data_IF_750479153670
#
_entry.id   IF_750479153670
#
_cell.length_a   1.000
_cell.length_b   1.000
_cell.length_c   1.000
_cell.angle_alpha   90.00
_cell.angle_beta   90.00
_cell.angle_gamma   90.00
#
_symmetry.space_group_name_H-M   'P 1'
#
loop_
_entity.id
_entity.type
_entity.pdbx_description
1 polymer ?
#
# COMPACT_ATOMS: atom_id res chain seq x y z
N UNK A 1 -4.56 9.59 -27.84
CA UNK A 1 -5.72 9.10 -26.57
C UNK A 1 -5.39 9.58 -25.16
N UNK A 2 -5.85 10.58 -24.99
CA UNK A 2 -4.91 10.74 -23.34
C UNK A 2 -6.01 10.36 -22.47
N UNK A 3 -5.52 9.87 -21.80
CA UNK A 3 -6.06 9.52 -20.06
C UNK A 3 -5.74 10.75 -19.44
N UNK A 4 -7.18 11.02 -18.72
CA UNK A 4 -7.18 12.05 -17.82
C UNK A 4 -6.44 12.06 -16.22
N UNK A 5 -5.52 12.84 -16.03
CA UNK A 5 -5.08 13.07 -14.65
C UNK A 5 -6.49 13.71 -13.64
N UNK A 6 -6.90 12.68 -12.70
CA UNK A 6 -7.50 13.08 -11.64
C UNK A 6 -6.85 13.73 -10.76
N UNK A 7 -7.81 14.93 -10.13
CA UNK A 7 -7.28 15.77 -8.94
C UNK A 7 -7.31 15.24 -7.52
N UNK A 8 -5.85 15.37 -7.29
CA UNK A 8 -6.10 15.11 -5.74
C UNK A 8 -6.51 15.64 -4.60
N UNK A 9 -7.40 15.29 -4.43
CA UNK A 9 -8.51 16.14 -2.54
C UNK A 9 -7.49 15.34 -1.01
N UNK A 10 -7.34 17.08 -1.13
CA UNK A 10 -6.89 17.00 0.20
C UNK A 10 -7.19 16.27 1.41
N UNK A 11 -6.53 15.24 2.49
CA UNK A 11 -6.88 14.91 3.58
C UNK A 11 -6.10 15.53 4.51
N UNK A 12 -6.85 16.42 5.39
CA UNK A 12 -6.62 16.78 6.67
C UNK A 12 -6.09 15.95 7.85
N UNK A 13 -4.97 16.22 8.25
CA UNK A 13 -4.33 15.41 9.55
C UNK A 13 -5.07 16.16 10.28
N UNK A 14 -5.78 15.67 11.28
CA UNK A 14 -6.39 16.21 12.91
C UNK A 14 -6.80 14.77 13.67
N UNK A 15 -5.91 14.25 14.52
CA UNK A 15 -5.84 13.06 15.62
C UNK A 15 -5.28 14.10 16.80
N UNK A 16 -6.33 14.78 17.35
CA UNK A 16 -6.42 14.95 19.13
C UNK A 16 -5.18 14.22 19.81
N UNK A 17 -4.03 14.80 20.37
CA UNK A 17 -4.06 14.20 21.34
C UNK A 17 -4.47 14.95 22.82
N UNK A 18 -4.64 14.37 24.22
CA UNK A 18 -4.41 14.64 25.60
C UNK A 18 -5.97 14.37 25.97
N UNK A 19 -5.69 13.51 27.05
CA UNK A 19 -6.56 13.17 28.47
C UNK A 19 -6.12 12.57 29.36
N UNK A 20 -5.08 14.11 29.78
CA UNK A 20 -4.31 13.34 31.39
C UNK A 20 -4.39 14.32 32.51
N UNK A 21 -5.26 13.96 33.28
CA UNK A 21 -5.11 14.50 34.79
C UNK A 21 -5.54 16.22 34.98
N UNK A 22 -6.22 16.29 35.79
CA UNK A 22 -6.50 16.70 37.18
C UNK A 22 -7.74 17.15 37.51
N UNK A 23 -7.42 17.07 39.00
CA UNK A 23 -8.59 17.14 40.41
C UNK A 23 -8.83 18.71 40.14
N UNK A 24 -9.54 18.40 41.77
CA UNK A 24 -10.20 19.61 42.37
C UNK A 24 -10.54 21.66 41.74
N UNK A 25 -11.75 21.94 42.64
CA UNK A 25 -13.02 21.76 43.39
C UNK A 25 -13.73 22.42 43.14
N UNK A 26 -14.84 22.84 44.39
CA UNK A 26 -15.62 23.44 45.22
C UNK A 26 -16.21 24.62 44.40
N UNK A 27 -17.63 24.61 44.33
CA UNK A 27 -18.73 25.55 45.56
C UNK A 27 -19.35 26.39 44.61
N UNK A 28 -20.63 26.39 45.54
CA UNK A 28 -21.75 27.35 45.41
C UNK A 28 -22.44 28.09 44.12
N UNK A 29 -24.23 27.98 43.88
CA UNK A 29 -24.89 27.81 45.07
C UNK A 29 -26.69 28.35 44.38
N UNK A 30 -27.18 27.66 45.16
CA UNK A 30 -28.68 28.17 45.77
C UNK A 30 -29.79 27.98 44.48
N UNK A 31 -31.08 27.39 44.91
CA UNK A 31 -32.17 28.56 45.08
C UNK A 31 -32.85 27.52 43.49
N UNK A 32 -34.13 26.89 43.67
CA UNK A 32 -35.82 27.10 44.60
C UNK A 32 -36.52 26.48 43.38
N UNK A 33 -37.71 25.50 44.07
CA UNK A 33 -38.77 25.35 44.53
C UNK A 33 -39.71 24.24 44.06
N UNK A 34 -40.08 24.05 46.01
CA UNK A 34 -40.46 23.18 46.20
C UNK A 34 -42.09 23.40 46.26
N UNK A 35 -43.44 22.42 46.63
CA UNK A 35 -43.81 21.53 47.37
C UNK A 35 -44.57 20.79 47.20
N UNK A 36 -44.91 19.58 48.46
CA UNK A 36 -45.98 19.00 48.48
C UNK A 36 -45.33 18.01 48.89
N UNK A 37 -45.56 16.92 50.06
CA UNK A 37 -46.50 17.11 50.67
C UNK A 37 -46.43 15.44 52.31
N UNK A 38 -46.64 14.71 52.79
CA UNK A 38 -46.73 15.43 54.10
C UNK A 38 -47.02 14.19 55.07
N UNK A 39 -46.14 14.43 56.42
CA UNK A 39 -46.91 12.96 57.03
C UNK A 39 -45.60 12.02 57.33
N UNK A 40 -44.96 13.05 58.79
CA UNK A 40 -44.32 12.22 59.77
C UNK A 40 -45.03 12.04 61.02
N UNK A 41 -46.23 10.95 61.10
CA UNK A 41 -46.67 10.72 62.43
C UNK A 41 -46.93 9.41 62.25
N UNK A 42 -46.21 8.68 62.97
CA UNK A 42 -46.44 7.27 63.65
C UNK A 42 -45.14 6.32 63.72
N UNK A 43 -44.29 6.97 64.96
CA UNK A 43 -43.35 6.49 65.76
C UNK A 43 -43.60 6.19 67.11
N UNK A 44 -44.82 6.02 67.26
CA UNK A 44 -45.25 5.48 68.90
C UNK A 44 -46.32 4.89 68.87
N UNK A 45 -46.40 4.18 68.18
CA UNK A 45 -47.31 2.80 68.01
C UNK A 45 -47.21 1.48 67.51
N UNK A 46 -46.23 0.81 67.73
CA UNK A 46 -45.66 -0.59 67.66
C UNK A 46 -45.07 -0.90 69.10
N UNK A 47 -45.40 -0.71 70.08
CA UNK A 47 -45.57 -1.38 71.13
C UNK A 47 -46.62 -1.96 71.61
N UNK A 48 -47.43 -3.43 71.66
CA UNK A 48 -48.12 -4.37 72.17
C UNK A 48 -49.19 -4.84 71.06
N UNK A 49 -48.83 -5.66 69.89
CA UNK A 49 -49.36 -6.15 69.21
C UNK A 49 -48.71 -7.62 68.82
N UNK A 50 -47.81 -8.31 69.63
CA UNK A 50 -47.38 -10.23 69.11
C UNK A 50 -49.24 -10.93 69.70
N UNK A 51 -50.14 -10.22 68.55
CA UNK A 51 -51.10 -11.64 68.85
C UNK A 51 -50.62 -12.74 68.27
N UNK A 52 -50.73 -13.78 69.03
CA UNK A 52 -50.23 -15.24 68.29
C UNK A 52 -50.81 -15.14 66.55
N UNK A 53 -49.78 -14.57 65.77
CA UNK A 53 -50.31 -15.42 64.77
C UNK A 53 -50.31 -16.20 64.37
N UNK A 54 -51.64 -17.27 64.11
CA UNK A 54 -52.58 -18.87 63.51
C UNK A 54 -51.81 -18.37 62.41
N UNK A 55 -50.77 -19.19 62.51
CA UNK A 55 -49.87 -19.64 61.24
C UNK A 55 -50.49 -21.10 60.33
N UNK A 56 -50.90 -21.08 59.82
CA UNK A 56 -51.76 -22.00 58.78
C UNK A 56 -50.57 -22.65 58.15
N UNK A 57 -50.96 -24.06 58.80
CA UNK A 57 -50.11 -25.39 58.32
C UNK A 57 -50.69 -26.59 57.47
N UNK A 58 -51.65 -26.02 56.64
CA UNK A 58 -52.62 -26.74 55.81
C UNK A 58 -51.60 -27.37 54.29
N UNK A 59 -50.59 -26.65 54.01
CA UNK A 59 -49.34 -26.78 53.36
C UNK A 59 -48.57 -27.88 53.50
N UNK A 60 -48.24 -28.17 54.93
CA UNK A 60 -47.25 -29.25 55.05
C UNK A 60 -48.05 -30.53 55.05
N UNK A 61 -46.98 -31.95 54.80
CA UNK A 61 -47.09 -32.85 55.10
C UNK A 61 -47.26 -33.51 56.04
N UNK A 62 -48.36 -34.73 56.47
CA UNK A 62 -49.10 -35.00 57.60
C UNK A 62 -48.18 -35.34 58.88
N UNK A 63 -46.84 -36.16 58.58
CA UNK A 63 -45.70 -36.26 58.89
C UNK A 63 -45.19 -34.96 59.83
N UNK A 64 -44.82 -33.82 59.51
CA UNK A 64 -44.71 -32.87 59.98
C UNK A 64 -45.95 -31.63 60.67
N UNK A 65 -47.10 -32.07 60.78
CA UNK A 65 -48.04 -31.62 61.48
C UNK A 65 -48.84 -32.14 62.71
N UNK A 66 -48.13 -33.73 62.83
CA UNK A 66 -48.03 -34.26 64.00
C UNK A 66 -47.14 -34.41 64.76
N UNK A 67 -46.08 -33.37 64.65
CA UNK A 67 -44.59 -33.12 65.77
C UNK A 67 -45.85 -32.63 67.22
N UNK A 68 -45.78 -33.45 68.37
CA UNK A 68 -46.36 -33.08 69.44
C UNK A 68 -45.21 -32.64 70.58
N UNK A 69 -45.00 -31.65 70.93
CA UNK A 69 -43.83 -31.22 71.59
C UNK A 69 -43.20 -32.16 72.23
N UNK A 70 -41.57 -32.54 71.91
CA UNK A 70 -40.54 -33.19 72.73
C UNK A 70 -39.22 -33.05 71.83
N UNK A 71 -38.52 -33.87 72.36
CA UNK A 71 -36.68 -33.20 71.91
C UNK A 71 -36.68 -34.08 70.65
N UNK A 72 -37.66 -34.78 69.58
CA UNK A 72 -37.77 -35.26 68.57
C UNK A 72 -37.42 -34.05 67.60
N UNK A 73 -38.68 -33.20 68.23
CA UNK A 73 -39.70 -32.24 67.35
C UNK A 73 -37.96 -31.07 67.47
N UNK A 74 -37.38 -30.89 68.25
CA UNK A 74 -36.10 -30.03 68.88
C UNK A 74 -34.85 -30.32 67.73
N UNK A 75 -34.43 -31.79 67.60
CA UNK A 75 -33.54 -32.39 66.66
C UNK A 75 -33.86 -31.86 65.37
N UNK A 76 -35.10 -32.41 64.74
CA UNK A 76 -35.23 -31.93 63.81
C UNK A 76 -35.85 -30.29 63.43
N UNK A 77 -35.63 -29.34 64.00
CA UNK A 77 -35.23 -28.15 64.47
C UNK A 77 -34.22 -27.73 63.88
N UNK A 78 -33.31 -28.33 64.77
CA UNK A 78 -31.55 -28.50 64.84
C UNK A 78 -31.24 -29.04 63.79
N UNK A 79 -31.59 -29.84 63.01
CA UNK A 79 -31.22 -30.17 61.88
C UNK A 79 -31.65 -29.22 60.42
N UNK A 80 -33.04 -28.72 60.89
CA UNK A 80 -33.16 -27.67 60.01
C UNK A 80 -32.22 -26.45 60.03
N UNK A 81 -32.22 -26.12 61.19
CA UNK A 81 -31.10 -25.26 61.70
C UNK A 81 -30.15 -25.34 60.76
N UNK A 82 -29.37 -26.37 61.12
CA UNK A 82 -27.92 -26.76 60.56
C UNK A 82 -28.07 -26.62 58.70
N UNK A 83 -28.67 -27.18 58.36
CA UNK A 83 -28.63 -26.78 56.77
C UNK A 83 -29.20 -25.69 56.86
N UNK A 84 -29.80 -24.73 57.22
CA UNK A 84 -30.12 -23.30 56.74
C UNK A 84 -28.41 -22.53 56.71
N UNK A 85 -27.87 -22.82 58.00
CA UNK A 85 -26.75 -22.46 58.07
C UNK A 85 -25.87 -22.40 57.41
N UNK A 86 -25.96 -23.84 57.10
CA UNK A 86 -24.68 -24.62 55.80
C UNK A 86 -25.41 -23.42 54.32
N UNK A 87 -26.67 -23.68 54.12
CA UNK A 87 -27.20 -22.88 52.66
C UNK A 87 -26.73 -21.60 52.89
N UNK A 88 -26.94 -21.20 53.87
CA UNK A 88 -26.62 -19.33 54.06
C UNK A 88 -25.05 -19.04 53.99
N UNK A 89 -24.18 -20.20 54.71
CA UNK A 89 -22.68 -20.23 54.42
C UNK A 89 -22.51 -20.52 52.96
N UNK A 90 -22.78 -21.25 52.73
CA UNK A 90 -22.68 -21.44 50.91
C UNK A 90 -22.87 -19.83 50.30
N UNK A 91 -24.28 -19.26 50.53
CA UNK A 91 -24.64 -18.06 49.52
C UNK A 91 -24.01 -16.87 50.19
N UNK A 92 -23.25 -16.78 51.84
CA UNK A 92 -21.96 -15.77 51.91
C UNK A 92 -20.99 -16.04 50.97
N UNK A 93 -20.46 -17.18 51.12
CA UNK A 93 -19.39 -17.59 50.16
C UNK A 93 -19.77 -17.02 48.45
N UNK A 94 -21.27 -17.42 48.03
CA UNK A 94 -21.55 -17.10 46.95
C UNK A 94 -21.92 -15.18 46.45
N UNK A 95 -20.63 -14.77 46.17
CA UNK A 95 -20.47 -13.58 45.26
C UNK A 95 -20.96 -13.51 44.17
N UNK A 96 -22.06 -13.31 43.36
CA UNK A 96 -21.97 -13.44 42.09
C UNK A 96 -21.49 -12.20 41.78
N UNK A 97 -20.78 -11.98 40.66
CA UNK A 97 -20.42 -10.81 39.71
C UNK A 97 -21.49 -9.95 38.77
N UNK A 98 -22.68 -9.11 39.31
CA UNK A 98 -23.72 -9.12 38.65
C UNK A 98 -23.58 -8.14 37.32
N UNK A 99 -22.35 -7.75 37.42
CA UNK A 99 -21.78 -7.24 36.24
C UNK A 99 -20.76 -8.28 35.16
N UNK A 100 -20.90 -9.17 35.54
CA UNK A 100 -20.53 -10.05 34.06
C UNK A 100 -20.81 -10.24 33.27
N UNK A 101 -22.19 -10.28 33.25
CA UNK A 101 -23.38 -10.11 32.30
C UNK A 101 -23.14 -8.75 31.16
N UNK A 102 -23.13 -8.07 31.96
CA UNK A 102 -22.89 -6.61 31.29
C UNK A 102 -21.68 -6.30 30.05
N UNK A 103 -20.72 -6.95 31.24
CA UNK A 103 -19.29 -7.07 30.69
C UNK A 103 -18.84 -7.68 29.35
N UNK A 104 -19.58 -8.97 29.81
CA UNK A 104 -19.63 -10.03 28.24
C UNK A 104 -20.13 -9.81 27.00
N UNK A 105 -21.82 -8.61 27.60
CA UNK A 105 -22.09 -8.33 26.47
C UNK A 105 -21.62 -7.03 25.64
N UNK A 106 -20.92 -6.63 26.23
CA UNK A 106 -19.81 -5.07 25.53
C UNK A 106 -18.86 -5.77 25.29
N UNK A 107 -18.00 -6.75 25.61
CA UNK A 107 -17.14 -7.43 24.89
C UNK A 107 -17.08 -7.94 23.76
N UNK A 108 -18.62 -8.54 23.97
CA UNK A 108 -19.60 -9.14 22.60
C UNK A 108 -19.29 -8.50 21.65
N UNK A 109 -19.99 -7.14 21.67
CA UNK A 109 -20.24 -6.01 20.95
C UNK A 109 -18.95 -5.41 20.62
N UNK A 110 -17.78 -5.12 21.18
CA UNK A 110 -16.30 -4.71 20.51
C UNK A 110 -15.67 -5.81 19.41
N UNK A 111 -16.03 -6.94 20.02
CA UNK A 111 -15.43 -8.30 19.51
C UNK A 111 -16.39 -8.39 18.05
N UNK A 112 -17.21 -8.00 17.74
CA UNK A 112 -18.20 -7.81 16.57
C UNK A 112 -17.64 -6.58 15.59
N UNK A 113 -18.10 -5.80 16.43
CA UNK A 113 -17.30 -4.35 15.71
C UNK A 113 -15.71 -4.25 15.22
N UNK A 114 -14.73 -4.64 15.80
CA UNK A 114 -13.57 -5.28 15.71
C UNK A 114 -13.58 -5.81 14.04
N UNK A 115 -14.68 -7.81 14.29
CA UNK A 115 -14.30 -8.61 13.32
C UNK A 115 -15.28 -7.34 11.74
N UNK A 116 -15.76 -6.66 11.84
CA UNK A 116 -16.38 -6.25 10.78
C UNK A 116 -15.57 -4.63 10.64
N UNK A 117 -14.72 -4.43 11.04
CA UNK A 117 -13.70 -3.50 10.54
C UNK A 117 -12.46 -4.26 10.04
N UNK A 118 -12.60 -5.36 10.53
CA UNK A 118 -11.05 -5.91 10.06
C UNK A 118 -11.40 -6.84 9.08
N UNK A 119 -12.89 -7.12 8.55
CA UNK A 119 -13.16 -7.73 7.55
C UNK A 119 -13.60 -6.67 6.04
N UNK A 120 -13.94 -5.53 6.69
CA UNK A 120 -13.92 -3.94 5.84
C UNK A 120 -12.51 -3.95 5.36
N UNK A 121 -11.29 -3.83 6.15
CA UNK A 121 -9.97 -3.57 6.20
C UNK A 121 -9.05 -4.69 5.11
N UNK A 122 -9.46 -6.11 5.23
CA UNK A 122 -9.28 -7.33 4.46
C UNK A 122 -9.62 -7.09 2.98
N UNK A 123 -10.87 -6.40 3.01
CA UNK A 123 -11.56 -5.97 1.42
C UNK A 123 -10.80 -4.70 0.86
N UNK A 124 -10.42 -4.01 1.51
CA UNK A 124 -9.48 -2.63 1.22
C UNK A 124 -8.23 -3.11 0.60
N UNK A 125 -7.29 -3.96 1.45
CA UNK A 125 -6.57 -4.53 1.01
C UNK A 125 -6.42 -5.37 -0.44
N UNK A 126 -7.26 -6.48 -0.39
CA UNK A 126 -7.77 -7.01 -1.72
C UNK A 126 -7.84 -6.26 -2.75
N UNK A 127 -8.67 -5.26 -2.66
CA UNK A 127 -9.45 -3.75 -3.91
C UNK A 127 -7.70 -3.29 -4.38
N UNK A 128 -6.19 -3.07 -3.31
CA UNK A 128 -5.26 -2.08 -3.52
C UNK A 128 -4.08 -3.20 -4.04
N UNK A 129 -4.19 -4.70 -3.40
CA UNK A 129 -3.41 -5.23 -4.30
C UNK A 129 -4.04 -5.58 -5.97
N UNK A 130 -5.12 -5.60 -6.37
CA UNK A 130 -5.57 -5.52 -7.30
C UNK A 130 -5.00 -4.39 -8.19
N UNK A 131 -5.35 -3.05 -7.97
CA UNK A 131 -5.27 -2.23 -8.44
C UNK A 131 -3.53 -2.21 -8.40
N UNK A 132 -2.48 -2.43 -7.77
CA UNK A 132 -1.13 -2.37 -7.77
C UNK A 132 -0.71 -3.66 -8.87
N UNK A 133 -1.71 -4.60 -9.21
CA UNK A 133 -0.97 -5.47 -10.09
C UNK A 133 -1.48 -5.19 -11.24
N UNK A 134 -2.53 -4.20 -11.55
CA UNK A 134 -2.95 -4.37 -12.83
C UNK A 134 -2.14 -3.27 -13.45
N UNK A 135 -1.48 -2.16 -12.72
CA UNK A 135 -0.52 -0.77 -12.94
C UNK A 135 0.95 -1.40 -13.09
N UNK A 136 1.25 -2.47 -12.05
CA UNK A 136 2.65 -3.18 -12.21
C UNK A 136 2.67 -4.37 -14.19
N UNK A 137 0.91 -4.61 -14.39
CA UNK A 137 1.33 -5.05 -15.46
C UNK A 137 1.16 -4.02 -16.74
N UNK A 138 0.77 -3.26 -16.33
CA UNK A 138 0.86 -2.37 -17.79
C UNK A 138 1.33 -1.54 -17.55
N UNK A 139 2.51 -1.20 -16.62
CA UNK A 139 3.97 -0.73 -16.48
C UNK A 139 4.81 -1.69 -17.27
N UNK A 140 4.66 -2.79 -16.91
CA UNK A 140 5.52 -3.83 -17.74
C UNK A 140 5.50 -4.38 -19.14
N UNK A 141 4.13 -4.12 -19.89
CA UNK A 141 4.02 -4.19 -20.85
C UNK A 141 4.24 -2.72 -21.82
N UNK A 142 3.71 -1.71 -21.57
CA UNK A 142 4.30 -0.62 -22.04
C UNK A 142 6.23 -0.45 -22.29
N UNK A 143 6.89 -0.73 -20.72
CA UNK A 143 8.66 -1.38 -21.39
C UNK A 143 8.89 -2.07 -21.91
N UNK A 144 7.67 -3.45 -22.28
CA UNK A 144 8.45 -4.45 -22.96
C UNK A 144 8.14 -4.22 -24.38
N UNK A 145 7.31 -3.49 -24.80
CA UNK A 145 6.33 -2.75 -26.08
C UNK A 145 7.78 -2.21 -26.85
N UNK A 146 8.46 -1.25 -26.23
CA UNK A 146 9.28 -0.51 -26.11
C UNK A 146 10.35 -0.90 -26.09
N UNK A 147 10.92 -1.59 -25.75
CA UNK A 147 12.39 -2.52 -25.32
C UNK A 147 12.42 -3.36 -26.59
N UNK A 148 11.65 -4.18 -26.96
CA UNK A 148 11.56 -4.96 -27.65
C UNK A 148 11.91 -4.55 -29.36
N UNK A 149 11.05 -3.64 -29.49
CA UNK A 149 10.49 -2.46 -30.74
C UNK A 149 12.83 -2.03 -31.19
N UNK A 150 13.03 -1.52 -29.79
CA UNK A 150 14.34 -0.84 -30.05
C UNK A 150 15.71 -2.25 -29.76
N UNK A 151 15.39 -2.61 -29.33
CA UNK A 151 15.87 -4.47 -29.36
C UNK A 151 16.07 -5.08 -31.14
N UNK A 152 15.22 -4.91 -31.87
CA UNK A 152 15.10 -5.40 -32.93
C UNK A 152 15.96 -4.05 -33.84
N UNK A 153 15.75 -2.74 -33.78
CA UNK A 153 15.87 -2.04 -34.81
C UNK A 153 17.57 -1.75 -34.29
N UNK A 154 18.26 -2.14 -33.38
CA UNK A 154 19.69 -1.98 -32.79
C UNK A 154 20.24 -1.77 -34.00
N UNK A 155 20.35 -3.25 -34.32
CA UNK A 155 21.29 -4.12 -34.60
C UNK A 155 21.47 -3.62 -36.32
N UNK A 156 20.18 -3.41 -36.75
CA UNK A 156 20.35 -2.61 -38.27
C UNK A 156 20.54 -1.36 -38.05
N UNK A 157 20.11 -0.51 -37.35
CA UNK A 157 20.80 1.00 -37.11
C UNK A 157 22.72 0.90 -37.08
N UNK A 158 22.90 0.14 -36.15
CA UNK A 158 24.07 0.33 -35.69
C UNK A 158 25.30 -0.45 -36.83
N UNK A 159 24.67 -1.23 -37.95
CA UNK A 159 25.58 -1.86 -39.02
C UNK A 159 25.41 -0.67 -40.26
N UNK A 160 24.21 0.10 -40.44
CA UNK A 160 24.36 1.00 -41.29
C UNK A 160 24.96 2.07 -40.80
N UNK A 161 25.49 2.86 -39.85
CA UNK A 161 26.74 3.27 -39.26
C UNK A 161 27.78 2.98 -39.29
N UNK A 162 28.20 1.63 -39.12
CA UNK A 162 29.26 1.36 -39.39
C UNK A 162 29.79 0.70 -40.70
N UNK A 163 28.81 0.82 -41.26
CA UNK A 163 29.15 -0.40 -42.55
C UNK A 163 29.64 0.89 -44.05
N UNK A 164 30.49 0.81 -44.41
CA UNK A 164 31.01 1.31 -45.26
C UNK A 164 30.39 0.70 -46.77
N UNK A 165 30.43 1.35 -47.83
CA UNK A 165 29.80 0.55 -48.96
C UNK A 165 31.46 0.18 -49.63
N UNK A 166 32.58 0.86 -49.21
CA UNK A 166 33.88 0.24 -49.35
C UNK A 166 34.23 -1.28 -48.93
N UNK A 167 33.69 -1.45 -47.81
CA UNK A 167 34.12 -2.53 -47.07
C UNK A 167 33.45 -3.99 -47.35
N UNK A 168 32.38 -3.57 -47.56
CA UNK A 168 31.15 -4.17 -48.20
C UNK A 168 31.71 -5.33 -49.24
N UNK A 169 32.58 -5.02 -50.31
CA UNK A 169 33.07 -5.55 -51.26
C UNK A 169 34.32 -6.31 -50.95
N UNK A 170 35.00 -6.23 -49.95
CA UNK A 170 35.60 -7.16 -49.12
C UNK A 170 35.27 -7.59 -47.90
N UNK A 171 33.75 -8.34 -48.25
CA UNK A 171 33.09 -8.86 -47.20
C UNK A 171 33.02 -8.37 -45.17
N UNK A 172 33.77 -6.77 -45.05
CA UNK A 172 33.38 -6.33 -44.06
C UNK A 172 31.61 -6.30 -44.11
N UNK A 173 31.23 -6.91 -43.56
CA UNK A 173 29.50 -6.64 -43.16
C UNK A 173 29.57 -5.86 -41.71
N UNK A 174 29.76 -4.10 -41.50
CA UNK A 174 29.73 -3.62 -40.30
C UNK A 174 29.46 -4.37 -39.02
N UNK A 175 29.58 -3.25 -37.99
CA UNK A 175 29.81 -3.82 -36.76
C UNK A 175 28.50 -4.61 -36.29
N UNK A 176 28.29 -4.85 -35.24
CA UNK A 176 26.44 -5.27 -34.77
C UNK A 176 26.74 -4.63 -32.96
N UNK A 177 25.45 -5.02 -32.44
CA UNK A 177 24.89 -4.01 -31.54
C UNK A 177 23.68 -5.06 -30.88
N UNK A 178 23.72 -5.18 -29.78
CA UNK A 178 22.94 -5.99 -28.72
C UNK A 178 22.16 -5.43 -27.37
N UNK A 179 21.21 -5.35 -26.99
CA UNK A 179 20.39 -4.74 -26.41
C UNK A 179 20.02 -5.98 -25.48
N UNK A 180 20.16 -6.60 -23.95
CA UNK A 180 19.60 -7.51 -23.33
C UNK A 180 19.36 -6.61 -21.87
N UNK A 181 18.17 -7.40 -21.41
CA UNK A 181 17.56 -7.43 -19.83
C UNK A 181 18.48 -8.44 -19.01
N UNK A 182 19.48 -7.58 -17.94
CA UNK A 182 19.85 -8.58 -16.65
C UNK A 182 18.97 -9.26 -16.34
N UNK A 183 17.43 -9.00 -15.94
CA UNK A 183 16.50 -9.62 -14.87
C UNK A 183 15.13 -9.65 -16.35
N UNK A 184 14.82 -10.55 -16.82
CA UNK A 184 13.64 -10.66 -17.91
C UNK A 184 12.22 -11.02 -17.05
N UNK A 185 12.25 -11.45 -15.99
CA UNK A 185 11.10 -11.31 -15.29
C UNK A 185 10.66 -10.15 -14.81
N UNK A 186 11.61 -9.45 -13.84
CA UNK A 186 11.20 -8.07 -13.16
C UNK A 186 12.34 -7.03 -13.92
N UNK A 187 12.33 -6.33 -15.19
CA UNK A 187 12.94 -5.48 -15.75
C UNK A 187 13.33 -3.83 -14.68
N UNK A 188 12.33 -3.94 -13.61
CA UNK A 188 12.98 -2.60 -13.05
C UNK A 188 13.95 -2.99 -11.75
N UNK A 189 14.19 -4.25 -11.44
CA UNK A 189 15.04 -4.15 -10.39
C UNK A 189 16.10 -4.59 -11.13
N UNK A 190 16.74 -5.32 -12.49
CA UNK A 190 18.00 -5.49 -13.25
C UNK A 190 18.26 -4.18 -13.88
N UNK A 191 19.24 -4.04 -14.66
CA UNK A 191 19.65 -2.97 -15.27
C UNK A 191 19.32 -3.56 -17.06
N UNK A 192 19.35 -2.22 -18.21
CA UNK A 192 19.58 -2.73 -19.30
C UNK A 192 21.06 -2.55 -19.61
N UNK A 193 21.44 -4.15 -20.48
CA UNK A 193 22.87 -4.06 -20.99
C UNK A 193 23.04 -3.96 -22.46
N UNK A 194 23.75 -3.04 -22.73
CA UNK A 194 24.04 -2.25 -23.79
C UNK A 194 24.97 -3.05 -24.47
N UNK A 195 25.59 -3.86 -25.50
CA UNK A 195 26.46 -4.26 -25.82
C UNK A 195 27.33 -3.95 -27.38
N UNK A 196 28.24 -3.63 -28.25
CA UNK A 196 28.01 -3.55 -29.13
C UNK A 196 29.59 -4.04 -29.54
N UNK A 197 29.94 -4.95 -30.84
CA UNK A 197 30.97 -5.54 -31.44
C UNK A 197 31.32 -4.24 -33.09
N UNK A 198 32.37 -3.53 -32.39
CA UNK A 198 32.78 -2.85 -33.81
C UNK A 198 33.44 -3.84 -34.86
N UNK A 199 33.44 -3.71 -35.95
CA UNK A 199 33.84 -4.26 -37.07
C UNK A 199 35.30 -5.04 -37.13
N UNK A 200 36.36 -4.33 -36.09
CA UNK A 200 37.74 -4.60 -36.28
C UNK A 200 37.42 -5.62 -34.37
N UNK A 201 36.71 -5.57 -33.64
CA UNK A 201 36.92 -5.83 -32.50
C UNK A 201 35.82 -6.95 -32.00
N UNK A 202 36.65 -8.00 -30.72
CA UNK A 202 35.32 -8.70 -30.29
C UNK A 202 34.04 -8.36 -29.78
N UNK A 203 33.32 -8.80 -29.50
CA UNK A 203 32.50 -8.62 -28.01
C UNK A 203 32.78 -7.78 -26.81
N UNK A 204 32.40 -6.55 -26.66
CA UNK A 204 33.41 -5.96 -25.71
C UNK A 204 32.31 -5.11 -24.54
N UNK A 205 32.19 -4.66 -23.50
CA UNK A 205 30.73 -3.96 -22.99
C UNK A 205 31.53 -1.99 -23.53
N UNK A 206 30.31 -2.06 -23.51
CA UNK A 206 30.53 0.02 -24.08
C UNK A 206 31.30 0.82 -22.98
N UNK A 207 31.66 0.46 -22.09
CA UNK A 207 32.73 1.05 -21.12
C UNK A 207 34.38 0.78 -21.48
N UNK A 208 34.93 -0.15 -22.79
CA UNK A 208 35.68 -0.61 -23.71
C UNK A 208 36.27 0.00 -24.48
N UNK A 209 34.73 0.57 -25.18
CA UNK A 209 34.96 0.80 -26.68
C UNK A 209 36.13 2.62 -26.64
N UNK A 210 36.33 2.81 -27.57
CA UNK A 210 37.09 4.06 -27.81
C UNK A 210 35.91 4.97 -27.76
N UNK A 211 36.20 6.63 -27.93
CA UNK A 211 35.38 7.38 -27.51
C UNK A 211 34.56 7.67 -29.05
N UNK A 212 35.35 7.35 -30.16
CA UNK A 212 34.61 7.34 -31.41
C UNK A 212 33.49 5.82 -31.58
N UNK A 213 33.84 4.91 -30.72
CA UNK A 213 33.30 3.89 -31.19
C UNK A 213 32.09 4.27 -30.13
N UNK A 214 32.44 4.61 -28.97
CA UNK A 214 30.95 4.90 -27.99
C UNK A 214 30.24 5.66 -28.65
N UNK A 215 30.64 7.08 -29.05
CA UNK A 215 29.58 7.92 -29.88
C UNK A 215 28.72 7.23 -30.94
N UNK A 216 29.17 6.84 -31.99
CA UNK A 216 28.71 5.73 -32.75
C UNK A 216 27.39 4.72 -32.18
N UNK A 217 27.86 3.84 -30.74
CA UNK A 217 27.13 3.01 -30.44
C UNK A 217 25.87 3.71 -29.76
N UNK A 218 26.32 5.23 -28.65
CA UNK A 218 25.17 5.97 -28.65
C UNK A 218 23.81 6.20 -29.57
N UNK A 219 24.85 6.60 -30.91
CA UNK A 219 23.97 7.42 -31.85
C UNK A 219 23.04 6.50 -32.43
N UNK A 220 23.25 4.98 -32.59
CA UNK A 220 22.98 3.79 -32.91
C UNK A 220 21.94 3.74 -32.12
N UNK A 221 21.79 3.88 -30.81
CA UNK A 221 20.62 3.27 -29.18
C UNK A 221 19.61 4.74 -29.68
N UNK A 222 20.17 5.81 -29.69
CA UNK A 222 19.09 7.32 -29.89
C UNK A 222 18.17 7.10 -31.51
N UNK A 223 18.88 6.82 -32.32
CA UNK A 223 18.26 6.59 -33.94
C UNK A 223 17.31 4.98 -33.81
N UNK A 224 17.73 4.20 -32.96
CA UNK A 224 16.52 3.06 -32.86
C UNK A 224 15.50 3.62 -31.65
N UNK A 225 15.81 4.47 -30.78
CA UNK A 225 14.64 5.13 -30.39
C UNK A 225 13.58 5.52 -30.93
N UNK A 226 14.07 6.40 -31.88
CA UNK A 226 13.37 7.31 -32.97
C UNK A 226 12.88 6.08 -33.58
N UNK A 227 12.83 4.74 -33.88
CA UNK A 227 11.98 3.99 -34.62
C UNK A 227 10.82 3.77 -33.85
N UNK A 228 10.87 3.82 -33.01
CA UNK A 228 9.67 3.76 -31.57
C UNK A 228 9.20 4.80 -31.70
N UNK A 229 9.68 5.88 -31.08
CA UNK A 229 8.52 7.52 -31.18
C UNK A 229 9.61 7.94 -31.96
N UNK A 230 8.80 8.79 -33.14
CA UNK A 230 9.14 9.51 -34.21
C UNK A 230 8.89 10.96 -33.83
N UNK A 231 10.12 11.31 -32.98
CA UNK A 231 10.24 13.23 -33.23
C UNK A 231 9.89 14.17 -34.08
N UNK A 232 9.41 14.76 -33.99
CA UNK A 232 8.80 15.82 -35.40
C UNK A 232 10.85 16.59 -35.60
N UNK A 233 12.07 16.29 -34.92
CA UNK A 233 12.82 17.34 -35.38
C UNK A 233 13.47 16.73 -34.05
N UNK A 234 15.00 16.67 -34.61
CA UNK A 234 15.97 16.12 -33.99
C UNK A 234 17.21 17.11 -33.68
N UNK A 235 18.45 17.71 -33.16
CA UNK A 235 19.19 18.43 -32.46
C UNK A 235 20.40 17.88 -32.36
N UNK A 236 21.46 17.63 -33.27
CA UNK A 236 22.78 17.08 -32.94
C UNK A 236 23.76 18.18 -32.61
N UNK A 237 24.67 18.18 -31.45
CA UNK A 237 25.29 19.11 -31.66
C UNK A 237 26.62 18.85 -31.22
N UNK A 238 27.95 18.61 -31.49
CA UNK A 238 29.16 18.36 -31.93
C UNK A 238 29.05 16.85 -31.90
N UNK A 239 28.64 16.23 -32.52
CA UNK A 239 28.35 14.93 -32.33
C UNK A 239 29.42 14.08 -33.05
N UNK A 240 30.00 15.04 -33.54
CA UNK A 240 31.41 14.48 -34.48
C UNK A 240 32.46 14.47 -34.34
N UNK A 241 32.49 15.68 -32.91
CA UNK A 241 34.03 15.76 -32.35
C UNK A 241 35.07 14.91 -32.13
N UNK A 242 34.60 13.19 -31.70
CA UNK A 242 35.55 12.19 -31.56
C UNK A 242 35.19 11.18 -32.34
N UNK A 243 34.40 11.43 -34.14
CA UNK A 243 34.33 10.87 -34.88
C UNK A 243 35.41 10.85 -36.18
N UNK A 244 35.92 9.96 -36.70
CA UNK A 244 37.05 9.85 -37.97
C UNK A 244 35.79 9.96 -39.31
N UNK A 245 37.04 10.33 -40.07
CA UNK A 245 35.85 11.03 -41.32
C UNK A 245 35.67 10.01 -42.19
N UNK A 246 35.55 8.34 -42.23
CA UNK A 246 34.38 7.16 -42.74
C UNK A 246 33.35 7.53 -41.85
N UNK A 247 33.46 7.49 -40.73
CA UNK A 247 32.50 7.11 -39.69
C UNK A 247 31.26 8.59 -39.57
N UNK A 248 32.14 9.84 -39.94
CA UNK A 248 31.34 11.20 -40.53
C UNK A 248 30.52 11.23 -40.91
N UNK A 249 31.41 10.30 -42.38
CA UNK A 249 30.54 10.17 -43.33
C UNK A 249 28.98 9.49 -43.61
N UNK A 250 29.62 8.21 -42.91
CA UNK A 250 28.56 7.34 -42.77
C UNK A 250 26.72 8.02 -41.51
N UNK A 251 27.41 8.39 -40.95
CA UNK A 251 26.48 9.46 -40.35
C UNK A 251 25.49 10.46 -41.29
N UNK A 252 26.39 11.62 -42.18
CA UNK A 252 25.75 12.10 -42.99
C UNK A 252 24.68 11.10 -43.36
N UNK A 253 25.31 10.47 -44.21
CA UNK A 253 24.25 9.58 -45.01
C UNK A 253 23.21 9.05 -44.58
N UNK A 254 23.39 8.51 -43.13
CA UNK A 254 22.31 7.98 -42.34
C UNK A 254 21.16 9.28 -41.88
N UNK A 255 21.59 10.55 -41.72
CA UNK A 255 20.58 11.47 -41.38
C UNK A 255 19.98 11.85 -42.68
N UNK A 256 20.63 12.05 -43.67
CA UNK A 256 20.29 12.29 -44.99
C UNK A 256 19.21 10.98 -45.57
N UNK A 257 19.33 10.16 -44.94
CA UNK A 257 18.07 9.49 -44.96
C UNK A 257 17.26 8.76 -44.40
N UNK A 258 16.91 9.93 -43.40
CA UNK A 258 16.05 9.61 -42.01
C UNK A 258 15.27 10.86 -42.21
N UNK A 259 13.70 10.11 -41.84
CA UNK A 259 12.91 10.53 -42.20
C UNK A 259 12.22 11.63 -41.42
N UNK A 260 13.31 12.69 -40.36
CA UNK A 260 13.03 13.20 -39.53
C UNK A 260 13.67 14.49 -39.33
N UNK A 261 13.44 15.78 -39.22
CA UNK A 261 14.03 17.14 -39.50
C UNK A 261 15.10 17.04 -38.94
N UNK A 262 16.59 16.74 -39.10
CA UNK A 262 17.63 17.15 -37.98
C UNK A 262 18.53 18.46 -38.18
N UNK A 263 18.37 18.71 -37.13
CA UNK A 263 19.40 20.19 -37.12
C UNK A 263 21.03 19.77 -36.48
N UNK A 264 22.10 20.08 -37.55
CA UNK A 264 23.35 19.47 -36.91
C UNK A 264 24.13 20.46 -36.51
N UNK A 265 24.64 20.83 -35.61
CA UNK A 265 25.68 21.59 -35.25
C UNK A 265 27.28 21.11 -35.16
N UNK A 266 28.02 21.48 -36.17
CA UNK A 266 29.21 20.79 -36.32
C UNK A 266 30.18 21.84 -37.32
N UNK A 267 32.07 21.56 -37.02
CA UNK A 267 32.54 22.12 -37.30
C UNK A 267 33.47 21.45 -38.29
N UNK A 268 32.90 20.00 -38.96
CA UNK A 268 33.49 19.43 -39.62
C UNK A 268 32.71 19.46 -41.38
N UNK A 269 33.48 19.57 -42.27
CA UNK A 269 32.96 20.24 -43.70
C UNK A 269 32.38 18.59 -43.83
N UNK A 270 32.86 17.59 -43.79
CA UNK A 270 32.16 16.53 -44.38
C UNK A 270 31.01 16.24 -44.05
N UNK A 271 30.17 16.97 -42.74
CA UNK A 271 28.89 16.65 -42.15
C UNK A 271 28.34 17.27 -42.73
N UNK A 272 28.09 18.81 -42.65
CA UNK A 272 27.57 19.74 -43.22
C UNK A 272 27.40 19.88 -44.72
N UNK A 273 28.23 18.72 -45.57
CA UNK A 273 28.49 18.96 -47.24
C UNK A 273 27.37 18.11 -47.71
N UNK A 274 26.74 17.70 -46.58
CA UNK A 274 25.22 16.66 -47.06
C UNK A 274 24.41 17.44 -46.93
N UNK A 275 23.81 18.71 -46.36
CA UNK A 275 23.05 19.57 -45.58
C UNK A 275 22.55 20.07 -46.41
N UNK A 276 20.87 20.05 -46.35
CA UNK A 276 19.76 20.60 -47.69
C UNK A 276 19.93 22.35 -47.24
N UNK A 277 20.48 22.53 -46.10
CA UNK A 277 20.70 24.57 -46.01
C UNK A 277 22.01 24.40 -44.86
N UNK A 278 22.76 26.11 -45.03
CA UNK A 278 23.86 25.90 -44.08
C UNK A 278 23.10 27.13 -43.54
N UNK A 279 23.50 27.31 -42.16
CA UNK A 279 23.04 28.76 -41.12
C UNK A 279 24.61 28.80 -40.59
N UNK A 280 25.10 29.95 -41.10
CA UNK A 280 26.48 30.88 -40.27
C UNK A 280 26.36 31.86 -39.46
N UNK A 281 26.75 31.43 -38.54
CA UNK A 281 27.04 32.68 -37.44
C UNK A 281 28.21 32.88 -37.42
N UNK A 282 28.06 34.72 -37.33
CA UNK A 282 28.90 35.79 -37.36
C UNK A 282 29.61 36.11 -35.85
#
# INVERSE_FOLDING_TARGET
>A
VEVPLAEGAEVVHAAAAAAGGRSSSSSRGSASGSPSGGGAASAAALGEAEAEAAVDLSALPEDKRAIKGGDTAKLQEEEYRSELRRMLGDLEHLRPNLKAIEQLALAAEQAESAGRDAATARKEIEDVEKRFEAVRAARRDRFNACFKKVQEEINGVYRRLTGNPSDSALGFEGGSAYLDLEDTEDPFNGGVKFTAMPPTKRFCDIGLLSGGERTLAAMALLFAMQAYQRPPFLVLDEVDAHLDGPNVQALARYVEQSDCQTIVISLKDKLFSCSDGLVGIS
#
